data_IF_519137039219
#
_entry.id   IF_519137039219
#
_cell.length_a   1.000
_cell.length_b   1.000
_cell.length_c   1.000
_cell.angle_alpha   90.00
_cell.angle_beta   90.00
_cell.angle_gamma   90.00
#
_symmetry.space_group_name_H-M   'P 1'
#
loop_
_entity.id
_entity.type
_entity.pdbx_description
1 polymer ?
#
# COMPACT_ATOMS: atom_id res chain seq x y z
N UNK A 1 -2.99 -1.14 -25.50
CA UNK A 1 -2.93 -1.31 -24.20
C UNK A 1 -3.07 0.43 -23.47
N UNK A 2 -4.59 -0.13 -22.69
CA UNK A 2 -5.39 1.20 -22.46
C UNK A 2 -4.47 2.05 -21.09
N UNK A 3 -3.52 1.81 -20.45
CA UNK A 3 -2.55 2.29 -19.63
C UNK A 3 -1.06 2.67 -20.05
N UNK A 4 -0.78 3.62 -19.69
CA UNK A 4 0.82 3.83 -19.78
C UNK A 4 1.52 2.89 -19.23
N UNK A 5 3.00 2.56 -19.84
CA UNK A 5 3.87 1.75 -19.46
C UNK A 5 4.36 1.98 -18.13
N UNK A 6 4.50 3.18 -17.78
CA UNK A 6 5.11 3.37 -15.73
C UNK A 6 3.80 2.93 -15.40
N UNK A 7 2.48 3.67 -15.07
CA UNK A 7 1.24 3.22 -14.65
C UNK A 7 1.01 1.36 -14.55
N UNK A 8 1.30 1.24 -15.73
CA UNK A 8 1.03 -0.75 -15.40
C UNK A 8 2.48 -1.29 -14.65
N UNK A 9 3.40 -0.47 -14.71
CA UNK A 9 4.49 -1.17 -13.75
C UNK A 9 4.16 -1.45 -12.48
N UNK A 10 3.32 -0.34 -12.29
CA UNK A 10 2.57 -0.11 -10.62
C UNK A 10 1.87 -0.47 -10.47
N UNK A 11 0.69 -0.72 -11.14
CA UNK A 11 -0.81 -1.62 -11.15
C UNK A 11 -0.17 -3.07 -10.81
N UNK A 12 0.60 -3.70 -12.14
CA UNK A 12 0.42 -5.23 -12.37
C UNK A 12 1.63 -5.36 -11.02
N UNK A 13 1.63 -5.16 -10.04
CA UNK A 13 3.22 -5.76 -8.94
C UNK A 13 1.90 -6.62 -7.99
N UNK A 14 2.27 -7.48 -8.25
CA UNK A 14 1.57 -8.47 -7.67
C UNK A 14 2.01 -8.89 -6.18
N UNK A 15 2.95 -8.31 -6.00
CA UNK A 15 3.72 -8.28 -4.55
C UNK A 15 3.14 -7.60 -3.43
N UNK A 16 2.26 -6.53 -3.91
CA UNK A 16 1.81 -5.71 -2.66
C UNK A 16 0.47 -6.37 -2.16
N UNK A 17 -0.52 -6.94 -2.99
CA UNK A 17 -1.62 -7.75 -3.08
C UNK A 17 -1.16 -9.33 -2.42
N UNK A 18 -0.26 -9.72 -2.73
CA UNK A 18 0.56 -10.68 -2.51
C UNK A 18 0.96 -10.86 -0.93
N UNK A 19 1.82 -9.37 -0.25
CA UNK A 19 2.09 -9.06 0.69
C UNK A 19 1.16 -9.02 2.14
N UNK A 20 0.08 -7.99 1.20
CA UNK A 20 -0.92 -8.10 2.54
C UNK A 20 -2.13 -9.47 2.14
N UNK A 21 -2.05 -10.07 1.61
CA UNK A 21 -2.90 -11.28 1.87
C UNK A 21 -1.88 -12.68 2.48
N UNK A 22 -0.56 -12.53 2.23
CA UNK A 22 0.12 -13.74 2.99
C UNK A 22 0.13 -13.04 4.77
N UNK A 23 -0.20 -11.50 5.15
CA UNK A 23 -0.32 -10.96 6.25
C UNK A 23 -1.39 -11.35 6.65
N UNK A 24 -2.66 -11.44 5.75
CA UNK A 24 -4.34 -11.60 6.40
C UNK A 24 -4.28 -12.98 6.35
N UNK A 25 -3.70 -13.97 5.60
CA UNK A 25 -3.51 -15.38 6.19
C UNK A 25 -3.07 -16.13 7.65
N UNK A 26 -1.84 -14.95 7.50
CA UNK A 26 -1.09 -15.69 9.02
C UNK A 26 -1.78 -14.95 9.88
N UNK A 27 -2.44 -13.80 10.21
CA UNK A 27 -3.38 -13.12 11.49
C UNK A 27 -4.79 -14.14 11.60
N UNK A 28 -5.41 -14.93 10.12
CA UNK A 28 -6.98 -15.75 10.25
C UNK A 28 -6.13 -16.91 10.61
N UNK A 29 -4.91 -17.49 10.88
CA UNK A 29 -4.50 -18.83 10.70
C UNK A 29 -5.67 -19.39 12.11
N UNK A 30 -5.79 -18.81 12.95
CA UNK A 30 -5.49 -19.26 14.54
C UNK A 30 -7.06 -19.10 14.48
N UNK A 31 -8.12 -18.59 13.53
CA UNK A 31 -9.81 -17.90 13.90
C UNK A 31 -10.34 -18.78 12.74
N UNK A 32 -10.32 -19.96 12.63
CA UNK A 32 -10.92 -20.72 11.73
C UNK A 32 -12.66 -20.83 11.62
N UNK A 33 -13.42 -20.51 12.57
CA UNK A 33 -14.34 -20.33 12.75
C UNK A 33 -15.11 -18.61 13.81
N UNK A 34 -16.02 -18.09 12.86
CA UNK A 34 -16.74 -17.21 13.40
C UNK A 34 -17.92 -17.73 14.14
N UNK A 35 -18.65 -16.94 14.71
CA UNK A 35 -19.63 -16.50 15.53
C UNK A 35 -20.98 -16.21 14.59
N UNK A 36 -20.70 -14.84 13.87
CA UNK A 36 -21.88 -14.50 12.83
C UNK A 36 -21.06 -13.85 11.44
N UNK A 37 -21.53 -13.84 10.93
CA UNK A 37 -20.67 -12.65 9.61
C UNK A 37 -20.59 -11.09 10.09
N UNK A 38 -21.02 -10.66 11.11
CA UNK A 38 -20.65 -9.29 11.54
C UNK A 38 -19.14 -9.60 11.92
N UNK A 39 -19.23 -10.73 13.21
CA UNK A 39 -18.14 -10.92 14.23
C UNK A 39 -16.91 -10.79 12.91
N UNK A 40 -16.76 -12.13 11.98
CA UNK A 40 -16.17 -11.91 10.93
C UNK A 40 -15.64 -11.05 10.05
N UNK A 41 -16.50 -9.78 9.67
CA UNK A 41 -16.55 -8.54 9.16
C UNK A 41 -15.40 -7.88 10.03
N UNK A 42 -15.82 -7.58 11.49
CA UNK A 42 -15.48 -7.14 12.22
C UNK A 42 -13.73 -7.15 12.57
N UNK A 43 -13.64 -8.71 12.92
CA UNK A 43 -12.46 -9.24 13.10
C UNK A 43 -11.08 -9.13 11.84
N UNK A 44 -11.80 -9.12 10.45
CA UNK A 44 -11.14 -8.70 9.39
C UNK A 44 -10.62 -7.17 9.68
N UNK A 45 -11.61 -6.40 9.71
CA UNK A 45 -11.23 -4.63 9.85
C UNK A 45 -10.10 -4.89 10.84
N UNK A 46 -10.17 -5.05 12.01
CA UNK A 46 -9.41 -5.13 13.40
C UNK A 46 -7.59 -5.85 12.62
N UNK A 47 -7.60 -6.60 12.56
CA UNK A 47 -6.81 -7.42 11.35
C UNK A 47 -5.80 -6.50 10.79
N UNK A 48 -6.83 -5.47 9.64
CA UNK A 48 -6.25 -4.64 8.31
C UNK A 48 -5.72 -3.44 9.14
N UNK A 49 -6.53 -3.15 10.02
CA UNK A 49 -5.98 -1.67 10.88
C UNK A 49 -4.63 -2.11 11.63
N UNK A 50 -4.37 -3.26 12.90
CA UNK A 50 -3.04 -3.69 13.17
C UNK A 50 -2.30 -3.99 11.93
N UNK A 51 -2.09 -4.64 11.31
CA UNK A 51 -1.35 -4.50 10.21
C UNK A 51 -1.00 -3.44 9.24
N UNK A 52 -1.82 -2.30 8.97
CA UNK A 52 -1.05 -1.36 8.51
C UNK A 52 -0.77 -0.18 9.70
N UNK A 53 -1.09 -0.48 10.89
CA UNK A 53 -0.30 0.27 12.06
C UNK A 53 1.11 -0.46 12.35
N UNK A 54 1.36 -1.76 12.13
CA UNK A 54 2.61 -2.13 12.29
C UNK A 54 3.61 -1.93 11.52
N UNK A 55 2.78 -1.70 9.83
CA UNK A 55 3.66 -1.46 8.70
C UNK A 55 4.11 0.24 8.93
N UNK A 56 3.12 1.21 9.26
CA UNK A 56 3.32 2.56 9.52
C UNK A 56 4.56 2.48 10.96
N UNK A 57 4.68 1.81 12.04
CA UNK A 57 5.58 1.59 13.01
C UNK A 57 7.07 1.15 12.37
N UNK A 58 7.01 0.08 11.70
CA UNK A 58 8.15 -0.36 10.91
C UNK A 58 9.34 0.47 10.05
N UNK A 59 8.00 1.50 9.05
CA UNK A 59 8.14 2.57 8.47
C UNK A 59 8.99 3.94 9.15
N UNK A 60 8.31 4.28 10.07
CA UNK A 60 8.54 5.33 11.37
C UNK A 60 9.80 5.03 12.14
N UNK A 61 10.34 3.58 12.09
CA UNK A 61 11.76 3.09 12.73
C UNK A 61 12.62 2.91 11.42
N UNK A 62 12.47 2.72 10.47
CA UNK A 62 13.15 2.78 9.32
C UNK A 62 13.84 3.76 9.33
N UNK A 63 12.95 5.19 9.08
CA UNK A 63 12.73 6.32 8.43
C UNK A 63 13.52 6.98 9.31
N UNK A 64 13.67 6.85 10.57
CA UNK A 64 14.30 7.16 12.07
C UNK A 64 16.13 6.50 11.81
N UNK A 65 16.18 5.23 10.99
CA UNK A 65 17.62 4.70 10.87
C UNK A 65 18.19 5.48 9.52
N UNK A 66 17.71 5.68 8.34
CA UNK A 66 17.51 6.61 7.25
C UNK A 66 18.09 7.84 7.53
N UNK A 67 17.26 8.39 8.70
CA UNK A 67 17.74 9.53 8.90
C UNK A 67 18.93 10.01 9.82
N UNK A 68 19.65 8.67 10.47
CA UNK A 68 20.80 9.02 10.55
C UNK A 68 22.28 8.52 10.07
N UNK A 69 20.97 8.56 8.64
CA UNK A 69 22.86 7.69 7.92
C UNK A 69 22.67 8.34 6.74
N UNK A 70 21.18 9.04 6.18
CA UNK A 70 21.66 10.14 4.69
C UNK A 70 20.55 11.32 4.76
N UNK A 71 21.61 12.45 4.61
CA UNK A 71 20.80 13.63 4.24
C UNK A 71 19.88 14.08 3.34
N UNK A 72 18.54 14.55 4.01
CA UNK A 72 17.16 15.29 3.49
C UNK A 72 16.24 13.34 3.42
N UNK A 73 15.72 13.04 4.10
CA UNK A 73 14.30 12.43 4.12
C UNK A 73 13.34 12.90 3.26
N UNK A 74 12.26 12.28 2.19
CA UNK A 74 11.14 12.35 1.55
C UNK A 74 10.40 11.70 1.97
N UNK A 75 9.47 11.69 2.62
CA UNK A 75 7.94 11.18 3.26
C UNK A 75 7.44 10.27 2.38
N UNK A 76 7.00 9.33 2.64
CA UNK A 76 6.02 8.23 2.22
C UNK A 76 6.82 6.91 1.82
N UNK A 77 6.74 5.98 1.54
CA UNK A 77 6.95 4.55 1.28
C UNK A 77 7.14 5.14 -0.22
N UNK A 78 8.44 4.74 -0.79
CA UNK A 78 8.90 4.54 -2.33
C UNK A 78 7.97 3.75 -3.53
N UNK A 79 6.81 4.12 -3.33
CA UNK A 79 6.50 3.16 -4.41
C UNK A 79 7.12 3.33 -5.83
N UNK A 80 8.33 2.55 -6.18
CA UNK A 80 9.08 3.05 -7.29
C UNK A 80 8.40 3.55 -8.62
N UNK A 81 8.81 4.66 -9.11
CA UNK A 81 7.79 5.33 -10.21
C UNK A 81 6.77 5.78 -10.34
N UNK A 82 6.38 5.89 -8.92
CA UNK A 82 4.87 6.28 -8.76
C UNK A 82 5.04 7.70 -9.52
N UNK A 83 5.88 8.73 -9.06
CA UNK A 83 5.84 9.86 -9.53
C UNK A 83 6.09 9.96 -11.50
N UNK A 84 6.12 8.94 -11.82
CA UNK A 84 6.37 9.06 -13.31
C UNK A 84 5.16 8.49 -14.03
N UNK A 85 4.09 7.51 -13.07
CA UNK A 85 3.54 7.02 -13.53
C UNK A 85 2.57 8.47 -13.28
N UNK A 86 2.24 8.60 -12.25
CA UNK A 86 1.19 9.85 -11.92
C UNK A 86 1.43 10.74 -13.24
N UNK A 87 2.88 11.13 -13.64
CA UNK A 87 3.09 12.37 -14.61
C UNK A 87 2.65 11.83 -16.21
N UNK A 88 2.58 10.73 -16.32
CA UNK A 88 2.12 9.71 -17.86
C UNK A 88 0.20 9.79 -17.41
N UNK A 89 -0.12 9.45 -16.18
CA UNK A 89 -1.76 9.55 -16.03
C UNK A 89 -2.15 10.89 -16.48
N UNK A 90 -1.61 11.89 -15.76
CA UNK A 90 -1.89 13.15 -15.97
C UNK A 90 -2.35 13.59 -17.37
N UNK A 91 -1.14 13.58 -17.95
CA UNK A 91 -1.20 13.35 -19.90
C UNK A 91 -1.88 12.71 -20.65
N UNK A 92 -2.37 11.52 -20.19
CA UNK A 92 -2.77 10.16 -20.75
C UNK A 92 -4.68 10.82 -19.90
N UNK A 93 -4.99 11.69 -19.50
CA UNK A 93 -6.32 11.42 -18.93
C UNK A 93 -6.43 13.32 -17.93
N UNK A 94 -5.88 14.16 -18.87
CA UNK A 94 -6.25 15.68 -18.28
C UNK A 94 -7.20 15.87 -17.89
N UNK A 95 -8.58 15.92 -18.00
CA UNK A 95 -9.80 16.05 -17.46
C UNK A 95 -10.03 15.36 -16.33
N UNK A 96 -9.64 14.09 -15.43
CA UNK A 96 -9.51 13.06 -14.70
C UNK A 96 -8.58 13.53 -13.34
N UNK A 97 -7.44 13.87 -13.93
CA UNK A 97 -6.57 14.30 -12.57
C UNK A 97 -5.87 15.99 -12.70
N UNK A 98 -6.88 16.70 -13.58
CA UNK A 98 -6.39 18.79 -13.40
C UNK A 98 -6.89 19.25 -11.96
N UNK A 99 -7.93 18.55 -11.06
CA UNK A 99 -8.62 18.34 -10.39
C UNK A 99 -8.01 18.28 -8.47
N UNK A 100 -7.26 17.49 -9.06
CA UNK A 100 -6.31 16.65 -8.00
C UNK A 100 -4.87 16.99 -7.88
N UNK A 101 -4.25 17.75 -8.94
CA UNK A 101 -2.73 17.66 -8.75
C UNK A 101 -2.61 19.26 -8.75
#
# INVERSE_FOLDING_TARGET
LQFPPAARKVIYTTNSIESFNNQLRKATRNRVQFTNDESAVKTLWLMICNIEDRRAAKRAKEGKKVAATAGRLIEGARVAGWKQAINQMSVAYPDRFQNYL
#
